data_IF_588859952000
#
_entry.id   IF_588859952000
#
_cell.length_a   1.000
_cell.length_b   1.000
_cell.length_c   1.000
_cell.angle_alpha   90.00
_cell.angle_beta   90.00
_cell.angle_gamma   90.00
#
_symmetry.space_group_name_H-M   'P 1'
#
loop_
_entity.id
_entity.type
_entity.pdbx_description
1 polymer ?
#
# COMPACT_ATOMS: atom_id res chain seq x y z
N UNK A 1 -9.81 -18.97 -9.31
CA UNK A 1 -8.46 -18.57 -9.67
C UNK A 1 -7.75 -17.62 -8.71
N UNK A 2 -6.31 -17.90 -8.38
CA UNK A 2 -6.02 -16.52 -7.92
C UNK A 2 -6.28 -15.27 -7.70
N UNK A 3 -6.13 -14.70 -6.63
CA UNK A 3 -6.51 -13.03 -7.04
C UNK A 3 -5.46 -12.68 -6.92
N UNK A 4 -5.35 -10.88 -7.02
CA UNK A 4 -4.03 -10.21 -7.15
C UNK A 4 -3.68 -9.50 -6.45
N UNK A 5 -2.12 -9.54 -5.81
CA UNK A 5 -2.01 -8.53 -4.97
C UNK A 5 -1.58 -7.07 -5.41
N UNK A 6 -2.27 -6.29 -4.98
CA UNK A 6 -1.75 -5.02 -5.72
C UNK A 6 -1.37 -3.76 -4.40
N UNK A 7 0.21 -3.65 -4.79
CA UNK A 7 0.69 -2.65 -3.69
C UNK A 7 1.03 -0.98 -4.72
N UNK A 8 0.40 -0.57 -3.61
CA UNK A 8 0.17 1.22 -3.54
C UNK A 8 1.26 1.66 -3.08
N UNK A 9 2.29 2.33 -4.05
CA UNK A 9 3.45 2.46 -3.22
C UNK A 9 3.96 4.40 -3.87
N UNK A 10 4.72 4.81 -2.86
CA UNK A 10 4.41 6.80 -3.49
C UNK A 10 4.83 7.73 -1.97
N UNK A 11 5.16 8.72 -2.70
CA UNK A 11 6.04 9.80 -1.83
C UNK A 11 5.16 9.92 -0.86
N UNK A 12 5.63 10.34 0.58
CA UNK A 12 4.00 10.83 1.21
C UNK A 12 3.85 12.47 0.62
N UNK A 13 2.25 12.34 0.83
CA UNK A 13 2.23 13.42 0.57
C UNK A 13 1.26 13.23 -0.98
N UNK A 14 1.95 12.34 -1.99
CA UNK A 14 1.20 12.02 -3.06
C UNK A 14 -0.14 11.51 -3.29
N UNK A 15 -0.97 11.49 -1.93
CA UNK A 15 -2.21 11.27 -2.10
C UNK A 15 -2.48 9.69 -2.19
N UNK A 16 -1.95 8.56 -1.90
CA UNK A 16 -1.96 7.40 -2.01
C UNK A 16 -3.17 7.08 -1.47
N UNK A 17 -3.60 7.33 0.07
CA UNK A 17 -4.84 6.95 0.90
C UNK A 17 -6.09 7.63 0.16
N UNK A 18 -6.17 8.84 -0.84
CA UNK A 18 -7.21 9.57 -0.89
C UNK A 18 -7.62 8.55 -2.32
N UNK A 19 -6.59 8.19 -3.29
CA UNK A 19 -7.12 7.58 -4.31
C UNK A 19 -6.98 6.37 -3.69
N UNK A 20 -6.64 5.41 -2.82
CA UNK A 20 -7.48 4.18 -2.33
C UNK A 20 -8.91 4.24 -1.74
N UNK A 21 -9.05 5.41 -1.01
CA UNK A 21 -10.37 5.50 -0.95
C UNK A 21 -11.14 5.95 -1.61
N UNK A 22 -10.98 6.51 -2.66
CA UNK A 22 -11.69 7.02 -3.89
C UNK A 22 -12.20 5.56 -4.75
N UNK A 23 -11.39 4.42 -4.66
CA UNK A 23 -11.45 3.10 -5.19
C UNK A 23 -12.18 2.33 -4.20
N UNK A 24 -12.37 2.41 -2.61
CA UNK A 24 -13.17 1.89 -1.92
C UNK A 24 -14.23 2.29 -2.15
N UNK A 25 -14.56 3.49 -2.28
CA UNK A 25 -16.31 4.01 -2.31
C UNK A 25 -16.94 3.17 -3.76
N UNK A 26 -16.20 2.60 -4.23
CA UNK A 26 -16.49 2.15 -5.81
C UNK A 26 -16.26 0.45 -6.19
N UNK A 27 -15.91 -0.44 -5.08
CA UNK A 27 -15.77 -1.66 -5.34
C UNK A 27 -15.97 -2.09 -4.15
N UNK A 28 -16.64 -3.04 -4.79
CA UNK A 28 -17.38 -4.31 -3.38
C UNK A 28 -16.80 -5.20 -2.70
N UNK A 29 -16.84 -5.88 -1.62
CA UNK A 29 -16.37 -6.49 -0.92
C UNK A 29 -15.48 -7.75 -1.21
N UNK A 30 -16.71 -8.54 -2.76
CA UNK A 30 -16.60 -9.24 -3.15
C UNK A 30 -15.26 -9.35 -4.32
N UNK A 31 -15.20 -8.32 -4.77
CA UNK A 31 -13.98 -7.78 -5.75
C UNK A 31 -12.67 -7.47 -5.36
N UNK A 32 -12.90 -6.56 -4.16
CA UNK A 32 -11.52 -6.02 -3.55
C UNK A 32 -11.25 -6.20 -2.20
N UNK A 33 -10.13 -6.42 -1.35
CA UNK A 33 -10.38 -6.20 0.00
C UNK A 33 -9.17 -5.11 0.23
N UNK A 34 -9.43 -4.34 1.12
CA UNK A 34 -8.34 -2.97 1.08
C UNK A 34 -7.58 -3.58 2.77
N UNK A 35 -6.57 -3.90 2.53
CA UNK A 35 -5.57 -4.76 3.45
C UNK A 35 -5.47 -3.37 4.66
N UNK A 36 -6.19 -3.64 5.95
CA UNK A 36 -5.75 -2.03 7.27
C UNK A 36 -4.21 -3.13 7.80
N UNK A 37 -3.15 -2.30 7.70
CA UNK A 37 -1.81 -2.30 8.25
C UNK A 37 -1.76 -2.77 9.78
N UNK A 38 -1.28 -3.17 10.14
CA UNK A 38 -0.90 -3.46 12.29
C UNK A 38 0.29 -2.77 12.21
N UNK A 39 0.61 -1.41 12.77
CA UNK A 39 1.27 -0.42 13.11
C UNK A 39 1.87 -0.49 14.48
N UNK A 40 3.37 -0.48 15.06
CA UNK A 40 3.32 -0.18 16.45
C UNK A 40 3.31 1.13 16.64
N UNK A 41 2.04 1.94 17.09
CA UNK A 41 2.45 2.94 17.54
C UNK A 41 1.97 2.94 18.96
N UNK A 42 2.21 4.18 19.57
CA UNK A 42 1.16 4.08 20.59
C UNK A 42 -0.41 4.35 20.70
N UNK A 43 -1.26 3.86 21.45
CA UNK A 43 -2.51 3.76 20.69
C UNK A 43 -3.23 4.91 21.18
N UNK A 44 -2.55 6.03 19.90
CA UNK A 44 -3.36 7.25 20.35
C UNK A 44 -4.93 7.56 19.59
N UNK A 45 -6.03 8.00 20.22
CA UNK A 45 -7.02 8.53 19.79
C UNK A 45 -7.12 8.11 18.51
N UNK A 46 -6.25 9.21 18.28
CA UNK A 46 -7.24 10.24 17.08
C UNK A 46 -6.23 9.78 15.51
N UNK A 47 -5.44 8.28 15.58
CA UNK A 47 -4.82 7.82 14.23
C UNK A 47 -5.67 6.96 13.95
N UNK A 48 -5.72 7.07 12.46
CA UNK A 48 -6.43 6.69 10.99
C UNK A 48 -5.75 5.00 10.84
N UNK A 49 -7.27 4.85 10.62
CA UNK A 49 -7.68 3.20 9.97
C UNK A 49 -6.28 1.57 10.10
N UNK A 50 -5.50 2.07 11.24
CA UNK A 50 -4.47 0.87 11.59
C UNK A 50 -4.62 0.12 12.44
N UNK A 51 -4.71 -1.03 13.28
CA UNK A 51 -4.80 -1.61 14.11
C UNK A 51 -3.40 -1.23 14.48
N UNK A 52 -3.33 -0.97 16.33
CA UNK A 52 -2.24 -0.61 17.43
C UNK A 52 -1.20 -1.31 17.82
N UNK A 53 -0.77 -2.29 18.21
CA UNK A 53 -0.03 -3.00 19.27
C UNK A 53 1.43 -2.36 19.35
N UNK A 54 2.05 -2.83 20.72
CA UNK A 54 3.40 -2.42 21.19
C UNK A 54 4.70 -3.31 20.60
N UNK A 55 5.53 -2.81 20.55
CA UNK A 55 6.69 -3.70 19.46
C UNK A 55 6.63 -4.86 20.05
N UNK A 56 6.47 -5.51 21.50
CA UNK A 56 6.61 -6.57 22.01
C UNK A 56 5.44 -7.61 21.55
N UNK A 57 4.17 -7.30 21.42
CA UNK A 57 3.48 -7.96 21.00
C UNK A 57 3.57 -7.84 19.66
N UNK A 58 4.21 -7.36 18.92
CA UNK A 58 4.02 -6.93 17.22
C UNK A 58 5.24 -8.28 17.07
N UNK A 59 6.42 -8.23 17.72
CA UNK A 59 7.35 -9.38 17.51
C UNK A 59 6.98 -10.59 18.05
N UNK A 60 6.34 -10.77 18.91
CA UNK A 60 5.19 -12.14 19.23
C UNK A 60 4.40 -12.68 18.07
N UNK A 61 3.81 -11.87 17.56
CA UNK A 61 2.70 -12.06 15.94
C UNK A 61 3.40 -12.12 15.20
N UNK A 62 4.64 -11.66 14.62
CA UNK A 62 5.44 -11.76 13.78
C UNK A 62 6.19 -13.32 13.66
N UNK A 63 6.36 -13.81 15.24
CA UNK A 63 7.49 -15.30 15.52
C UNK A 63 6.22 -16.09 15.02
N UNK A 64 4.56 -16.00 15.37
CA UNK A 64 4.09 -16.60 15.46
C UNK A 64 3.29 -16.94 13.95
N UNK A 65 4.09 -16.49 13.13
CA UNK A 65 3.63 -15.91 11.67
C UNK A 65 2.08 -15.48 10.88
N UNK A 66 1.51 -14.38 12.11
CA UNK A 66 0.54 -13.63 12.29
C UNK A 66 0.32 -12.42 10.84
N UNK A 67 1.78 -12.52 10.04
CA UNK A 67 2.18 -11.25 9.45
C UNK A 67 2.46 -12.09 8.07
N UNK A 68 1.38 -11.70 7.10
CA UNK A 68 1.74 -12.15 5.49
C UNK A 68 3.05 -11.34 5.21
N UNK A 69 3.33 -9.81 5.32
CA UNK A 69 4.55 -9.48 5.52
C UNK A 69 4.67 -8.72 6.64
N UNK A 70 5.76 -8.55 7.18
CA UNK A 70 6.17 -7.08 8.02
C UNK A 70 7.65 -6.38 7.57
N UNK A 71 7.82 -5.26 8.10
CA UNK A 71 8.67 -4.57 7.71
C UNK A 71 8.74 -3.62 8.62
N UNK A 72 10.30 -2.63 8.96
CA UNK A 72 10.55 -1.48 10.04
C UNK A 72 10.55 -0.07 8.95
N UNK A 73 9.81 0.50 9.40
CA UNK A 73 10.60 2.26 8.82
C UNK A 73 9.93 2.88 9.59
N UNK A 74 10.54 4.12 9.61
CA UNK A 74 10.77 5.55 10.22
C UNK A 74 10.77 4.88 11.90
N UNK A 75 11.22 3.98 12.36
CA UNK A 75 11.15 3.65 13.72
C UNK A 75 9.82 2.69 14.44
N UNK A 76 8.94 2.51 13.73
CA UNK A 76 7.93 1.92 13.78
C UNK A 76 8.00 0.59 12.63
N UNK A 77 7.26 -0.77 13.41
CA UNK A 77 6.85 -2.05 12.72
C UNK A 77 5.64 -1.77 12.12
N UNK A 78 5.44 -2.44 10.75
CA UNK A 78 4.48 -2.36 10.05
C UNK A 78 4.36 -3.76 9.46
N UNK A 79 2.99 -4.56 9.44
CA UNK A 79 2.16 -5.75 9.57
C UNK A 79 1.06 -5.85 8.58
N UNK A 80 1.19 -6.11 7.80
CA UNK A 80 0.42 -7.35 7.00
C UNK A 80 -0.40 -8.55 7.56
N UNK A 81 -2.00 -8.31 7.89
CA UNK A 81 -2.16 -9.63 8.55
C UNK A 81 -2.13 -10.78 7.25
N UNK A 82 -1.86 -11.80 7.92
CA UNK A 82 -1.50 -13.16 7.16
C UNK A 82 -3.26 -13.64 6.35
N UNK A 83 -4.19 -12.96 7.08
CA UNK A 83 -5.63 -13.67 6.52
C UNK A 83 -6.02 -12.77 5.01
N UNK A 84 -5.07 -11.92 4.43
CA UNK A 84 -5.07 -11.16 3.29
C UNK A 84 -4.94 -12.37 2.32
N UNK A 85 -4.13 -13.59 2.77
CA UNK A 85 -3.92 -14.42 1.63
C UNK A 85 -5.28 -15.53 1.68
N UNK A 86 -6.04 -15.70 2.07
CA UNK A 86 -7.18 -16.13 1.96
C UNK A 86 -8.31 -15.34 0.93
N UNK A 87 -8.30 -14.12 1.18
CA UNK A 87 -8.57 -12.99 0.08
C UNK A 87 -8.09 -13.66 -1.19
N UNK A 88 -6.64 -13.59 -1.61
CA UNK A 88 -6.71 -14.13 -2.78
C UNK A 88 -6.73 -15.37 -3.32
N UNK A 89 -6.94 -16.22 -2.18
CA UNK A 89 -6.89 -17.68 -2.76
C UNK A 89 -8.45 -17.82 -3.07
N UNK A 90 -9.49 -16.74 -2.84
CA UNK A 90 -10.59 -16.54 -3.08
C UNK A 90 -10.68 -15.38 -4.28
N UNK A 91 -9.90 -15.52 -4.84
CA UNK A 91 -9.97 -14.71 -6.35
C UNK A 91 -9.84 -13.23 -6.17
N UNK A 92 -10.21 -12.57 -5.43
CA UNK A 92 -10.12 -11.31 -4.80
C UNK A 92 -8.76 -10.22 -5.52
N UNK A 93 -9.12 -9.09 -5.76
CA UNK A 93 -7.62 -8.10 -5.65
C UNK A 93 -7.61 -7.51 -4.16
N UNK A 94 -6.18 -7.65 -3.94
CA UNK A 94 -5.74 -7.26 -2.24
C UNK A 94 -5.40 -6.01 -2.57
N UNK A 95 -5.32 -4.80 -1.64
CA UNK A 95 -4.90 -3.53 -2.13
C UNK A 95 -4.10 -3.68 -0.89
N UNK A 96 -3.25 -3.21 -1.21
CA UNK A 96 -2.34 -2.72 0.39
C UNK A 96 -1.29 -1.55 0.06
N UNK A 97 -1.40 -0.36 0.88
CA UNK A 97 -0.38 0.67 0.71
C UNK A 97 1.01 0.52 1.80
N UNK A 98 1.43 0.53 0.36
CA UNK A 98 3.35 -0.06 0.97
C UNK A 98 4.59 0.87 1.18
N UNK A 99 5.35 0.71 1.64
CA UNK A 99 6.90 1.69 1.39
C UNK A 99 7.55 0.99 0.65
N UNK A 100 8.12 1.88 -0.74
CA UNK A 100 9.02 1.20 -1.86
C UNK A 100 9.69 -0.11 -1.10
N UNK A 101 10.27 -0.06 -0.01
CA UNK A 101 11.44 -0.69 0.48
C UNK A 101 11.21 -1.94 0.91
N UNK A 102 9.93 -2.47 1.06
CA UNK A 102 9.20 -4.09 1.15
C UNK A 102 8.82 -4.75 -0.39
N UNK A 103 8.87 -3.69 -1.23
CA UNK A 103 8.65 -4.68 -2.51
C UNK A 103 9.13 -5.62 -3.13
N UNK A 104 10.93 -5.53 -2.93
CA UNK A 104 11.26 -6.99 -2.75
C UNK A 104 11.06 -8.09 -2.31
N UNK A 105 10.92 -7.83 -0.73
CA UNK A 105 10.04 -9.26 -0.15
C UNK A 105 8.95 -9.33 -0.55
N UNK A 106 7.92 -8.02 -1.10
CA UNK A 106 6.40 -8.81 -1.39
C UNK A 106 6.91 -9.33 -3.08
N UNK A 107 7.19 -9.31 -3.54
CA UNK A 107 7.92 -10.11 -5.45
C UNK A 107 8.00 -11.13 -5.05
N UNK A 108 8.99 -11.45 -3.76
CA UNK A 108 9.16 -12.76 -3.45
C UNK A 108 8.13 -13.84 -3.00
N UNK A 109 7.11 -13.18 -2.23
CA UNK A 109 6.18 -13.58 -1.65
C UNK A 109 5.28 -13.61 -2.77
N UNK A 110 4.73 -12.75 -3.41
CA UNK A 110 3.51 -13.01 -4.35
C UNK A 110 4.10 -12.56 -5.82
N UNK A 111 4.80 -13.05 -6.72
CA UNK A 111 5.76 -12.89 -7.74
C UNK A 111 4.88 -12.21 -8.90
N UNK A 112 3.69 -12.56 -8.67
CA UNK A 112 2.51 -11.59 -9.92
C UNK A 112 1.64 -10.69 -8.74
N UNK A 113 2.46 -10.08 -7.94
CA UNK A 113 1.64 -8.74 -7.45
C UNK A 113 2.15 -7.52 -8.62
N UNK A 114 0.69 -6.46 -8.19
CA UNK A 114 0.91 -5.32 -8.95
C UNK A 114 1.29 -4.23 -8.81
N UNK A 115 2.50 -3.81 -9.03
CA UNK A 115 3.09 -2.24 -8.00
C UNK A 115 2.56 -1.40 -8.62
N UNK A 116 1.92 0.06 -7.60
CA UNK A 116 1.42 1.03 -8.69
C UNK A 116 2.04 2.12 -7.51
N UNK A 117 2.71 2.49 -8.30
CA UNK A 117 3.51 3.86 -7.71
C UNK A 117 2.42 5.47 -8.34
N UNK A 118 2.22 5.48 -6.93
CA UNK A 118 1.59 7.30 -6.83
C UNK A 118 2.58 8.50 -6.92
N UNK A 119 2.83 8.99 -7.88
CA UNK A 119 3.49 10.30 -7.91
C UNK A 119 2.69 11.65 -7.86
N UNK A 120 3.53 12.65 -7.64
CA UNK A 120 2.57 14.00 -7.80
C UNK A 120 4.14 15.12 -7.74
N UNK A 121 3.78 15.53 -8.22
CA UNK A 121 4.86 17.28 -9.00
C UNK A 121 4.95 17.26 -7.29
N UNK A 122 6.59 17.71 -7.00
CA UNK A 122 7.11 18.05 -5.92
C UNK A 122 6.21 19.46 -5.13
N UNK A 123 6.15 20.44 -5.95
CA UNK A 123 5.20 21.71 -5.43
C UNK A 123 3.78 21.35 -4.99
N UNK A 124 3.29 20.47 -5.58
CA UNK A 124 1.92 20.01 -5.39
C UNK A 124 1.80 19.21 -4.12
N UNK A 125 3.05 18.45 -3.81
CA UNK A 125 3.26 17.22 -2.52
C UNK A 125 3.68 18.69 -1.20
N UNK A 126 4.29 19.61 -1.82
CA UNK A 126 4.64 20.72 -0.75
C UNK A 126 3.46 21.58 -0.39
N UNK A 127 2.71 22.10 -1.35
CA UNK A 127 1.43 22.74 -1.27
C UNK A 127 0.61 21.84 0.16
N UNK A 128 0.23 20.49 -0.35
CA UNK A 128 -0.46 19.37 0.49
C UNK A 128 -0.03 19.01 1.68
N UNK A 129 1.20 18.96 1.69
CA UNK A 129 2.10 18.61 3.39
C UNK A 129 1.66 20.18 4.25
N UNK A 130 1.74 21.73 3.64
CA UNK A 130 1.81 22.41 3.79
C UNK A 130 0.43 22.65 4.72
N UNK A 131 -0.78 22.80 4.13
CA UNK A 131 -2.43 22.57 3.99
C UNK A 131 -2.48 21.73 5.56
N UNK A 132 -1.72 20.89 6.26
CA UNK A 132 -2.45 20.12 6.64
C UNK A 132 -2.17 20.61 8.22
N UNK A 133 -1.58 21.88 8.34
CA UNK A 133 -1.57 22.93 9.39
C UNK A 133 -0.81 22.61 10.82
N UNK A 134 0.12 21.13 10.80
CA UNK A 134 0.93 21.19 11.82
C UNK A 134 2.24 20.59 11.75
N UNK A 135 2.49 20.92 10.37
CA UNK A 135 4.14 20.64 10.23
C UNK A 135 4.81 21.86 9.59
N UNK A 136 6.26 21.88 9.94
CA UNK A 136 7.20 22.69 9.85
C UNK A 136 7.80 22.73 8.29
N UNK A 137 8.16 23.61 7.72
CA UNK A 137 8.98 23.61 6.45
C UNK A 137 10.14 22.83 6.41
N UNK A 138 10.79 23.45 7.69
CA UNK A 138 11.97 21.90 7.92
C UNK A 138 11.34 20.27 7.49
N UNK A 139 10.42 20.27 8.41
CA UNK A 139 10.31 18.70 8.61
C UNK A 139 9.46 18.23 6.99
N UNK A 140 8.70 19.38 6.23
CA UNK A 140 8.46 18.89 4.94
C UNK A 140 9.56 19.04 4.23
N UNK A 141 11.12 19.46 4.44
CA UNK A 141 11.68 19.32 3.39
C UNK A 141 12.56 18.22 3.72
N UNK A 142 12.57 17.59 5.01
CA UNK A 142 13.19 16.31 5.42
C UNK A 142 12.19 15.26 4.93
N UNK A 143 10.77 15.67 4.78
CA UNK A 143 9.69 13.97 4.19
C UNK A 143 10.24 14.10 2.85
N UNK A 144 10.83 15.27 2.15
CA UNK A 144 10.91 15.49 0.53
C UNK A 144 11.74 14.93 0.08
N UNK A 145 13.06 14.87 0.98
CA UNK A 145 14.80 14.56 0.78
C UNK A 145 14.86 13.01 0.92
N UNK A 146 14.15 12.32 1.58
CA UNK A 146 13.66 11.27 1.95
C UNK A 146 13.15 10.11 0.35
N UNK A 147 14.45 10.31 -0.38
CA UNK A 147 14.60 9.08 -1.37
C UNK A 147 14.77 7.72 -0.72
N UNK A 148 13.81 7.40 -0.50
CA UNK A 148 14.04 5.87 -0.70
C UNK A 148 14.61 5.04 -1.88
N UNK A 149 15.73 4.78 -1.99
CA UNK A 149 16.05 4.42 -3.45
C UNK A 149 16.13 2.57 -3.36
N UNK A 150 14.58 2.14 -3.21
CA UNK A 150 14.26 1.27 -3.80
C UNK A 150 13.78 1.04 -5.17
N UNK A 151 14.55 0.24 -5.81
CA UNK A 151 14.00 -0.04 -7.38
C UNK A 151 13.29 -0.99 -7.39
N UNK A 152 12.30 0.16 -7.93
CA UNK A 152 10.72 -0.82 -7.71
C UNK A 152 10.87 -1.53 -9.41
N UNK A 153 10.09 -2.60 -9.25
CA UNK A 153 9.91 -3.85 -10.53
C UNK A 153 9.57 -2.93 -12.33
N UNK A 154 10.04 -3.24 -13.00
CA UNK A 154 9.99 -2.54 -14.74
C UNK A 154 8.69 -2.32 -14.69
N UNK A 155 7.95 -3.36 -14.42
CA UNK A 155 6.32 -3.48 -14.45
C UNK A 155 5.44 -2.37 -13.66
N UNK A 156 6.09 -1.53 -12.89
CA UNK A 156 5.49 -0.69 -12.04
C UNK A 156 4.69 0.21 -12.90
N UNK A 157 2.91 -0.03 -12.09
CA UNK A 157 2.17 1.05 -12.63
C UNK A 157 2.46 2.48 -12.29
N UNK A 158 2.41 3.92 -12.93
CA UNK A 158 2.95 4.78 -12.94
C UNK A 158 1.61 5.64 -12.63
N UNK A 159 0.72 6.11 -11.32
CA UNK A 159 -0.29 7.37 -11.87
C UNK A 159 0.15 8.83 -11.67
N UNK A 160 -0.02 9.53 -12.34
CA UNK A 160 0.26 11.10 -11.40
C UNK A 160 -1.37 11.49 -11.21
N UNK A 161 -1.08 12.15 -9.94
CA UNK A 161 -1.88 12.44 -8.92
C UNK A 161 -1.33 14.24 -8.75
N UNK A 162 -0.78 14.69 -9.32
CA UNK A 162 -0.25 16.24 -10.21
C UNK A 162 -1.83 17.34 -9.91
N UNK A 163 -3.21 16.63 -10.64
CA UNK A 163 -3.69 17.30 -10.90
C UNK A 163 -5.00 17.67 -9.80
N UNK A 164 -6.65 17.08 -10.95
CA UNK A 164 -7.37 16.47 -10.15
C UNK A 164 -7.65 15.08 -9.35
N UNK A 165 -8.00 14.88 -8.53
CA UNK A 165 -7.85 13.68 -7.27
C UNK A 165 -9.24 12.57 -7.83
N UNK A 166 -9.88 13.29 -8.77
CA UNK A 166 -11.34 12.71 -9.48
C UNK A 166 -10.40 11.96 -10.93
N UNK A 167 -9.74 12.79 -11.35
CA UNK A 167 -9.08 12.30 -12.88
C UNK A 167 -7.99 10.52 -12.15
N UNK A 168 -7.31 11.19 -11.18
CA UNK A 168 -6.00 10.01 -10.93
C UNK A 168 -7.04 8.91 -10.23
N UNK A 169 -7.82 9.28 -9.11
CA UNK A 169 -8.87 8.16 -8.59
C UNK A 169 -9.64 7.57 -9.79
N UNK A 170 -9.96 8.07 -10.99
CA UNK A 170 -10.61 7.34 -11.98
C UNK A 170 -10.02 6.07 -13.18
N UNK A 171 -8.46 6.62 -13.27
CA UNK A 171 -7.34 6.05 -13.52
C UNK A 171 -7.02 4.55 -12.72
N UNK A 172 -6.83 4.84 -11.43
CA UNK A 172 -6.61 3.80 -10.20
C UNK A 172 -7.58 2.64 -10.44
N UNK A 173 -8.79 3.14 -10.06
CA UNK A 173 -9.87 2.73 -10.02
C UNK A 173 -10.37 1.80 -11.39
N UNK A 174 -10.21 2.22 -12.76
CA UNK A 174 -10.28 1.65 -13.61
C UNK A 174 -8.89 0.14 -13.91
N UNK A 175 -7.54 0.46 -13.48
CA UNK A 175 -6.97 -0.68 -13.07
C UNK A 175 -7.37 -1.47 -12.22
N UNK A 176 -8.03 -1.26 -10.86
CA UNK A 176 -8.23 -2.36 -10.22
C UNK A 176 -9.53 -2.98 -10.84
N UNK A 177 -10.37 -2.33 -11.34
CA UNK A 177 -11.48 -2.64 -12.10
C UNK A 177 -10.77 -4.10 -13.46
N UNK A 178 -10.02 -3.63 -14.09
CA UNK A 178 -9.35 -4.58 -15.28
C UNK A 178 -8.95 -6.17 -14.65
N UNK A 179 -7.92 -5.91 -13.05
CA UNK A 179 -7.38 -6.92 -12.79
C UNK A 179 -8.52 -7.79 -12.45
N UNK A 180 -9.98 -7.11 -11.73
CA UNK A 180 -11.52 -7.96 -11.17
C UNK A 180 -11.34 -8.64 -12.62
N UNK A 181 -11.55 -8.29 -13.49
CA UNK A 181 -12.01 -8.58 -14.78
C UNK A 181 -11.38 -9.72 -14.99
N UNK A 182 -9.74 -9.31 -15.07
CA UNK A 182 -8.96 -10.66 -15.43
C UNK A 182 -7.72 -10.78 -15.14
N UNK A 183 -7.83 -11.82 -13.63
CA UNK A 183 -6.76 -11.87 -12.76
C UNK A 183 -5.86 -12.34 -13.21
N UNK A 184 -4.51 -11.80 -12.81
CA UNK A 184 -3.06 -12.24 -13.66
C UNK A 184 -3.24 -13.95 -13.43
N UNK A 185 -3.01 -14.96 -14.41
CA UNK A 185 -2.71 -16.05 -14.39
C UNK A 185 -2.19 -16.97 -13.34
N UNK A 186 -2.51 -17.42 -12.49
CA UNK A 186 -1.87 -17.96 -11.04
C UNK A 186 -0.36 -18.99 -12.33
N UNK A 187 0.88 -18.65 -11.71
CA UNK A 187 1.97 -19.19 -12.38
C UNK A 187 1.81 -20.91 -11.31
N UNK A 188 1.43 -21.75 -12.21
CA UNK A 188 1.30 -23.13 -11.78
C UNK A 188 2.03 -23.67 -11.07
N UNK A 189 2.09 -23.92 -9.95
CA UNK A 189 3.69 -24.60 -8.92
C UNK A 189 3.71 -26.19 -9.85
N UNK A 190 4.43 -26.12 -10.11
CA UNK A 190 4.98 -27.63 -10.50
C UNK A 190 5.11 -28.51 -9.80
N UNK A 191 4.25 -29.40 -9.23
CA UNK A 191 4.68 -30.50 -8.71
C UNK A 191 5.45 -31.56 -9.24
N UNK A 192 7.16 -31.43 -8.27
CA UNK A 192 7.81 -32.23 -8.80
C UNK A 192 7.85 -33.44 -7.28
#
# INVERSE_FOLDING_TARGET
MSGTFVAVVGRSGAGKDSLIDYARERLTPDEATFVRRVVTREADAQSEDHDTMDRAAFAKAAEAGQFALDWEAHGLCYGLPQSLDDDLADGKVVIANLSRAVIPQLMQRYPNAVVIEVVADPDVIAQRLAGRGRETAQSIGERMSRNVSARLPTSTVQIDNSGDLAQAGERFLGLLQDLVRRPVPSARQGTG
#
